data_IF_149957258878
#
_entry.id   IF_149957258878
#
_cell.length_a   1.000
_cell.length_b   1.000
_cell.length_c   1.000
_cell.angle_alpha   90.00
_cell.angle_beta   90.00
_cell.angle_gamma   90.00
#
_symmetry.space_group_name_H-M   'P 1'
#
loop_
_entity.id
_entity.type
_entity.pdbx_description
1 polymer ?
#
# COMPACT_ATOMS: atom_id res chain seq x y z
N UNK A 1 0.00 0.69 15.28
CA UNK A 1 0.79 1.09 13.80
C UNK A 1 2.09 0.90 13.35
N UNK A 2 3.02 0.43 14.33
CA UNK A 2 4.48 0.24 13.93
C UNK A 2 4.21 -0.68 12.93
N UNK A 3 4.08 -1.75 12.68
CA UNK A 3 3.60 -2.33 11.14
C UNK A 3 3.58 -1.41 10.07
N UNK A 4 2.89 -0.79 10.00
CA UNK A 4 2.19 0.45 9.15
C UNK A 4 3.80 1.05 8.79
N UNK A 5 4.39 1.83 10.12
CA UNK A 5 5.76 1.80 10.08
C UNK A 5 6.72 1.18 8.84
N UNK A 6 7.00 0.50 9.63
CA UNK A 6 8.24 -0.44 8.85
C UNK A 6 7.86 -0.79 7.27
N UNK A 7 7.20 -0.90 6.34
CA UNK A 7 6.87 -0.56 4.80
C UNK A 7 7.69 0.39 4.48
N UNK A 8 7.94 0.44 2.99
CA UNK A 8 8.45 1.50 2.57
C UNK A 8 7.42 2.37 2.11
N UNK A 9 7.79 3.68 1.54
CA UNK A 9 7.74 4.77 1.77
C UNK A 9 6.26 4.84 0.81
N UNK A 10 6.46 4.19 -0.57
CA UNK A 10 5.36 3.98 -1.71
C UNK A 10 4.51 2.85 -1.25
N UNK A 11 4.98 1.85 -0.65
CA UNK A 11 3.96 0.42 -0.06
C UNK A 11 3.02 1.43 1.30
N UNK A 12 3.17 2.01 2.15
CA UNK A 12 2.78 2.46 2.80
C UNK A 12 1.53 3.81 2.40
N UNK A 13 1.85 4.12 1.61
CA UNK A 13 1.26 5.58 0.89
C UNK A 13 0.18 4.95 0.03
N UNK A 14 0.21 3.84 -0.37
CA UNK A 14 -0.84 2.95 -1.53
C UNK A 14 -1.88 2.26 -0.21
N UNK A 15 -1.33 1.51 0.71
CA UNK A 15 -2.36 1.16 1.86
C UNK A 15 -2.75 2.46 2.23
N UNK A 16 -2.24 3.54 2.75
CA UNK A 16 -3.00 4.96 2.91
C UNK A 16 -3.95 5.34 2.50
N UNK A 17 -3.49 5.89 1.06
CA UNK A 17 -4.61 5.61 -0.03
C UNK A 17 -6.01 5.04 -0.23
N UNK A 18 -5.45 3.50 -0.30
CA UNK A 18 -6.37 2.99 -0.09
C UNK A 18 -7.86 2.55 0.49
N UNK A 19 -6.89 2.11 1.66
CA UNK A 19 -8.17 1.84 3.03
C UNK A 19 -8.25 3.19 3.69
N UNK A 20 -7.53 4.02 4.32
CA UNK A 20 -8.04 5.19 4.90
C UNK A 20 -8.61 6.08 4.61
N UNK A 21 -8.20 6.30 2.77
CA UNK A 21 -8.60 7.38 2.27
C UNK A 21 -9.80 7.24 1.38
N UNK A 22 -10.20 5.65 0.85
CA UNK A 22 -10.86 5.37 0.01
C UNK A 22 -10.78 5.67 -1.25
N UNK A 23 -9.57 6.37 -1.60
CA UNK A 23 -9.02 6.72 -2.98
C UNK A 23 -9.55 5.38 -3.93
N UNK A 24 -9.38 5.69 -5.55
CA UNK A 24 -9.66 4.78 -6.94
C UNK A 24 -8.24 4.34 -7.17
N UNK A 25 -8.17 3.50 -7.67
CA UNK A 25 -7.02 2.97 -8.17
C UNK A 25 -6.38 3.93 -9.17
N UNK A 26 -6.78 5.29 -10.23
CA UNK A 26 -6.65 6.26 -10.93
C UNK A 26 -6.07 7.06 -10.18
N UNK A 27 -6.55 7.56 -9.09
CA UNK A 27 -5.96 8.58 -7.97
C UNK A 27 -4.81 7.93 -7.53
N UNK A 28 -4.71 7.02 -6.98
CA UNK A 28 -3.37 6.06 -6.43
C UNK A 28 -2.38 5.66 -7.43
N UNK A 29 -2.48 5.64 -8.75
CA UNK A 29 -1.44 5.83 -10.24
C UNK A 29 -0.84 6.94 -10.07
N UNK A 30 -1.76 7.98 -10.05
CA UNK A 30 -1.14 9.36 -10.22
C UNK A 30 -0.46 9.31 -8.97
N UNK A 31 -0.68 9.52 -7.71
CA UNK A 31 -0.15 9.59 -6.36
C UNK A 31 0.95 8.79 -6.55
N UNK A 32 1.13 7.55 -7.19
CA UNK A 32 2.89 6.65 -7.03
C UNK A 32 3.46 6.94 -8.10
N UNK A 33 2.96 7.69 -9.26
CA UNK A 33 3.45 7.45 -10.43
C UNK A 33 3.53 6.27 -11.37
N UNK A 34 2.36 5.89 -10.96
CA UNK A 34 2.86 4.35 -12.22
C UNK A 34 2.31 4.36 -13.57
N UNK A 35 2.77 3.70 -14.18
CA UNK A 35 2.80 3.99 -15.83
C UNK A 35 1.25 3.58 -15.83
N UNK A 36 -0.01 2.75 -15.14
CA UNK A 36 -0.97 2.30 -15.34
C UNK A 36 -1.87 2.25 -14.33
N UNK A 37 -3.75 1.71 -14.90
CA UNK A 37 -4.27 1.32 -13.75
C UNK A 37 -3.91 0.26 -12.82
N UNK A 38 -3.42 -0.84 -13.95
CA UNK A 38 -2.73 -2.25 -13.70
C UNK A 38 -1.72 -2.12 -12.43
N UNK A 39 -0.84 -1.32 -13.02
CA UNK A 39 0.53 -1.13 -11.96
C UNK A 39 0.33 -0.54 -10.34
N UNK A 40 -0.40 0.29 -10.48
CA UNK A 40 -1.07 1.03 -9.27
C UNK A 40 -1.95 -0.19 -8.44
N UNK A 41 -3.02 -1.11 -9.23
CA UNK A 41 -3.56 -2.24 -7.97
C UNK A 41 -2.65 -2.89 -7.98
N UNK A 42 -1.51 -4.00 -9.18
CA UNK A 42 -0.61 -4.21 -8.05
C UNK A 42 0.30 -3.99 -7.12
N UNK A 43 0.52 -2.83 -6.46
CA UNK A 43 1.40 -1.86 -6.13
C UNK A 43 0.62 -2.04 -4.55
N UNK A 44 -0.69 -2.18 -4.74
CA UNK A 44 -1.47 -1.73 -3.71
C UNK A 44 -1.80 -3.37 -3.02
N UNK A 45 -2.17 -4.24 -4.02
CA UNK A 45 -2.09 -5.35 -3.63
C UNK A 45 -0.94 -6.03 -2.92
N UNK A 46 0.37 -5.70 -3.60
CA UNK A 46 1.60 -6.27 -2.96
C UNK A 46 2.20 -5.49 -1.40
N UNK A 47 1.58 -4.03 -1.36
CA UNK A 47 1.65 -3.64 0.12
C UNK A 47 0.55 -4.25 1.11
N UNK A 48 -0.32 -4.45 0.99
CA UNK A 48 -1.67 -5.19 1.56
C UNK A 48 -0.55 -6.56 2.18
N UNK A 49 0.02 -7.38 1.31
CA UNK A 49 0.36 -8.67 1.97
C UNK A 49 1.68 -8.60 2.82
N UNK A 50 2.61 -7.77 2.38
CA UNK A 50 3.80 -7.16 2.96
C UNK A 50 3.52 -6.35 4.07
N UNK A 51 2.02 -5.67 4.47
CA UNK A 51 1.70 -5.17 5.67
C UNK A 51 1.16 -6.34 6.58
N UNK A 52 0.41 -7.24 5.91
CA UNK A 52 -0.22 -8.69 6.95
C UNK A 52 1.28 -9.49 7.17
N UNK A 53 2.07 -9.78 5.82
CA UNK A 53 4.25 -10.33 6.86
C UNK A 53 4.44 -9.07 7.90
N UNK A 54 4.50 -7.58 8.25
CA UNK A 54 5.19 -7.06 9.41
C UNK A 54 3.92 -7.13 10.34
N UNK A 55 2.77 -7.33 10.40
CA UNK A 55 1.89 -7.39 11.14
C UNK A 55 2.40 -8.81 12.14
N UNK A 56 2.25 -10.17 11.26
CA UNK A 56 2.74 -11.25 11.84
C UNK A 56 3.98 -11.49 12.33
N UNK A 57 5.02 -10.61 11.39
CA UNK A 57 6.28 -10.17 12.75
C UNK A 57 6.02 -10.08 13.36
N UNK A 58 5.47 -8.76 14.19
CA UNK A 58 5.15 -8.04 15.81
C UNK A 58 4.29 -8.97 16.71
N UNK A 59 3.86 -10.30 15.78
CA UNK A 59 2.60 -11.15 17.29
C UNK A 59 3.55 -12.49 17.62
N UNK A 60 5.35 -12.18 17.54
CA UNK A 60 6.12 -13.75 17.76
C UNK A 60 6.52 -12.85 19.06
#
# INVERSE_FOLDING_TARGET
EAALERLRDGDRLAVIMRIELDCKYEEIREALGKPSVAAAQMAVSRALVRLAEEMSRGRA
#
